data_IF_957361051216
#
_entry.id   IF_957361051216
#
_cell.length_a   1.000
_cell.length_b   1.000
_cell.length_c   1.000
_cell.angle_alpha   90.00
_cell.angle_beta   90.00
_cell.angle_gamma   90.00
#
_symmetry.space_group_name_H-M   'P 1'
#
loop_
_entity.id
_entity.type
_entity.pdbx_description
1 polymer ?
#
# COMPACT_ATOMS: atom_id res chain seq x y z
N UNK A 1 -27.18 22.69 2.66
CA UNK A 1 -27.17 21.36 2.73
C UNK A 1 -25.88 21.09 3.67
N UNK A 2 -25.42 21.19 4.98
CA UNK A 2 -23.79 21.33 5.34
C UNK A 2 -23.99 19.79 5.15
N UNK A 3 -22.62 19.92 4.81
CA UNK A 3 -21.08 18.42 5.06
C UNK A 3 -21.70 18.26 6.30
N UNK A 4 -21.51 16.80 6.67
CA UNK A 4 -21.14 16.30 8.10
C UNK A 4 -20.11 15.44 8.08
N UNK A 5 -19.80 15.16 9.50
CA UNK A 5 -18.36 14.42 9.34
C UNK A 5 -18.99 12.92 9.97
N UNK A 6 -18.37 11.69 9.15
CA UNK A 6 -17.90 10.66 10.62
C UNK A 6 -17.20 10.61 10.84
N UNK A 7 -17.29 9.82 12.33
CA UNK A 7 -16.06 9.49 12.88
C UNK A 7 -16.30 7.80 13.00
N UNK A 8 -15.23 6.69 12.14
CA UNK A 8 -15.45 5.64 12.48
C UNK A 8 -15.11 4.73 14.24
N UNK A 9 -14.15 5.73 14.21
CA UNK A 9 -13.42 5.15 15.60
C UNK A 9 -14.41 5.70 16.44
N UNK A 10 -15.82 6.59 16.82
CA UNK A 10 -16.26 6.93 17.53
C UNK A 10 -17.77 6.55 17.19
N UNK A 11 -18.23 6.22 15.98
CA UNK A 11 -19.55 6.32 15.40
C UNK A 11 -20.31 6.91 15.36
N UNK A 12 -19.93 8.79 15.70
CA UNK A 12 -20.57 9.54 15.78
C UNK A 12 -20.63 10.46 14.60
N UNK A 13 -21.99 11.08 14.17
CA UNK A 13 -22.22 12.30 13.08
C UNK A 13 -22.12 13.70 13.52
N UNK A 14 -21.18 14.33 13.32
CA UNK A 14 -21.56 15.77 13.51
C UNK A 14 -21.57 16.84 12.10
N UNK A 15 -21.71 17.97 12.46
CA UNK A 15 -21.23 19.24 10.96
C UNK A 15 -20.07 19.26 11.04
N UNK A 16 -19.75 19.31 9.65
CA UNK A 16 -18.39 19.05 9.28
C UNK A 16 -17.54 20.45 9.31
N UNK A 17 -16.91 21.11 10.56
CA UNK A 17 -16.33 22.01 10.79
C UNK A 17 -15.23 21.61 11.30
N UNK A 18 -14.14 22.02 10.17
CA UNK A 18 -12.79 22.12 10.54
C UNK A 18 -12.20 22.03 11.93
N UNK A 19 -12.80 23.13 12.52
CA UNK A 19 -12.30 23.14 14.19
C UNK A 19 -13.27 22.08 14.74
N UNK A 20 -14.24 21.99 14.73
CA UNK A 20 -14.53 20.58 15.43
C UNK A 20 -14.15 19.04 15.17
N UNK A 21 -14.06 19.54 13.87
CA UNK A 21 -13.16 18.07 13.20
C UNK A 21 -12.20 17.69 14.01
N UNK A 22 -10.84 18.68 14.10
CA UNK A 22 -9.75 18.76 14.80
C UNK A 22 -9.80 18.47 16.56
N UNK A 23 -10.69 19.52 17.00
CA UNK A 23 -11.05 18.70 18.11
C UNK A 23 -11.63 17.61 18.89
N UNK A 24 -12.37 17.33 18.38
CA UNK A 24 -12.81 15.55 17.99
C UNK A 24 -11.87 14.29 18.04
N UNK A 25 -10.39 14.79 16.93
CA UNK A 25 -9.49 13.75 16.50
C UNK A 25 -8.33 13.55 17.59
N UNK A 26 -7.96 15.34 18.17
CA UNK A 26 -7.41 15.74 19.71
C UNK A 26 -7.65 15.18 21.04
N UNK A 27 -9.31 14.30 20.97
CA UNK A 27 -10.08 14.19 22.36
C UNK A 27 -9.28 12.70 22.68
N UNK A 28 -9.29 12.60 23.73
CA UNK A 28 -8.78 11.69 25.03
C UNK A 28 -9.71 10.60 24.15
N UNK A 29 -11.01 10.34 23.62
CA UNK A 29 -11.59 9.31 23.89
C UNK A 29 -11.42 9.31 22.16
N UNK A 30 -11.21 10.07 21.63
CA UNK A 30 -10.88 9.31 20.19
C UNK A 30 -9.79 8.58 20.00
N UNK A 31 -8.47 9.36 20.80
CA UNK A 31 -7.49 8.82 20.57
C UNK A 31 -7.61 7.62 21.26
N UNK A 32 -8.39 7.16 22.33
CA UNK A 32 -7.93 5.71 23.12
C UNK A 32 -9.19 4.96 21.99
N UNK A 33 -10.07 5.04 21.48
CA UNK A 33 -10.47 4.12 20.87
C UNK A 33 -9.62 3.72 19.76
N UNK A 34 -9.05 4.57 19.03
CA UNK A 34 -8.14 4.76 17.61
C UNK A 34 -7.09 3.53 18.09
N UNK A 35 -6.23 4.11 19.18
CA UNK A 35 -5.29 2.98 20.28
C UNK A 35 -5.50 1.66 20.13
N UNK A 36 -6.75 1.27 20.54
CA UNK A 36 -7.44 0.28 20.77
C UNK A 36 -7.69 -0.42 19.59
N UNK A 37 -8.48 0.01 18.79
CA UNK A 37 -8.34 -0.75 17.68
C UNK A 37 -7.16 -0.89 17.00
N UNK A 38 -5.93 0.03 16.89
CA UNK A 38 -4.84 -0.56 16.26
C UNK A 38 -3.95 -1.99 17.17
N UNK A 39 -4.59 -1.91 18.39
CA UNK A 39 -4.20 -2.93 19.27
C UNK A 39 -4.74 -4.47 19.07
N UNK A 40 -5.93 -4.09 18.37
CA UNK A 40 -6.71 -5.51 17.97
C UNK A 40 -6.66 -6.05 16.84
N UNK A 41 -5.90 -5.14 15.92
CA UNK A 41 -5.14 -5.27 14.78
C UNK A 41 -3.99 -5.86 14.81
N UNK A 42 -3.20 -5.78 15.71
CA UNK A 42 -1.88 -5.82 15.90
C UNK A 42 -1.55 -7.29 14.94
N UNK A 43 -0.15 -7.40 14.71
CA UNK A 43 0.29 -8.71 14.57
C UNK A 43 0.84 -9.50 15.40
N UNK A 44 -0.10 -10.67 15.57
CA UNK A 44 0.66 -11.87 16.92
C UNK A 44 2.20 -12.16 17.04
N UNK A 45 2.39 -11.98 15.46
CA UNK A 45 3.73 -12.12 15.46
C UNK A 45 4.91 -10.84 16.02
N UNK A 46 4.86 -9.93 15.83
CA UNK A 46 4.88 -8.55 16.40
C UNK A 46 4.67 -8.18 17.83
N UNK A 47 3.45 -8.84 18.09
CA UNK A 47 3.43 -9.06 19.67
C UNK A 47 4.15 -9.91 20.37
N UNK A 48 4.69 -10.92 20.19
CA UNK A 48 5.16 -12.33 20.70
C UNK A 48 6.56 -11.83 20.59
N UNK A 49 7.32 -11.10 19.61
CA UNK A 49 8.31 -10.49 19.55
C UNK A 49 9.00 -9.11 20.69
N UNK A 50 7.50 -8.10 20.69
CA UNK A 50 7.62 -7.50 21.56
C UNK A 50 7.78 -7.70 23.24
N UNK A 51 6.55 -8.74 23.20
CA UNK A 51 5.73 -9.35 24.78
C UNK A 51 7.50 -10.44 25.43
N UNK A 52 8.37 -11.34 24.45
CA UNK A 52 9.27 -11.41 25.00
C UNK A 52 10.21 -11.20 25.57
N UNK A 53 10.61 -9.67 25.16
CA UNK A 53 11.58 -8.69 25.50
C UNK A 53 11.82 -7.97 27.11
N UNK A 54 9.97 -8.02 26.58
CA UNK A 54 9.43 -7.03 28.31
C UNK A 54 10.12 -8.52 29.68
N UNK A 55 10.15 -7.66 30.52
CA UNK A 55 10.08 -8.28 32.21
C UNK A 55 8.61 -8.48 32.46
N UNK A 56 8.02 -9.64 33.11
CA UNK A 56 7.08 -9.95 33.65
C UNK A 56 6.57 -8.96 34.51
N UNK A 57 5.09 -8.14 34.69
CA UNK A 57 4.83 -7.17 35.59
C UNK A 57 4.57 -7.98 36.70
N UNK A 58 5.43 -7.22 37.64
CA UNK A 58 5.03 -7.73 39.20
C UNK A 58 3.68 -7.37 39.86
N UNK A 59 3.15 -5.93 39.75
CA UNK A 59 2.04 -5.83 40.19
C UNK A 59 0.74 -5.96 39.03
N UNK A 60 0.80 -6.98 37.82
CA UNK A 60 0.32 -7.64 37.34
C UNK A 60 -0.13 -8.93 37.82
N UNK A 61 1.48 -9.60 38.00
CA UNK A 61 1.47 -10.99 38.30
C UNK A 61 1.11 -11.63 39.54
N UNK A 62 0.88 -10.31 40.52
CA UNK A 62 0.99 -10.55 42.32
C UNK A 62 -1.02 -9.93 42.83
N UNK A 63 -1.60 -9.03 41.70
CA UNK A 63 -3.20 -8.58 41.75
C UNK A 63 -3.65 -8.88 40.16
N UNK A 64 -3.67 -9.21 39.80
CA UNK A 64 -4.45 -9.34 38.67
C UNK A 64 -4.51 -8.20 37.52
N UNK A 65 -4.19 -6.97 38.57
CA UNK A 65 -4.46 -5.42 37.52
C UNK A 65 -3.31 -5.19 37.72
N UNK A 66 -3.36 -4.23 36.70
CA UNK A 66 -2.13 -2.91 36.55
C UNK A 66 -2.87 -1.94 36.07
N UNK A 67 -2.86 -0.38 36.49
CA UNK A 67 -3.29 0.29 36.61
C UNK A 67 -3.02 0.77 35.22
N UNK A 68 -1.89 0.57 34.10
CA UNK A 68 -1.33 1.10 33.11
C UNK A 68 -1.66 -0.12 31.67
N UNK A 69 -2.35 -1.21 32.06
CA UNK A 69 -3.02 -1.74 31.25
C UNK A 69 -2.58 -2.41 29.75
N UNK A 70 -2.39 -1.49 28.85
CA UNK A 70 -1.91 -1.43 27.59
C UNK A 70 -0.90 -1.02 27.26
N UNK A 71 -0.47 0.23 28.05
CA UNK A 71 0.84 0.99 27.93
C UNK A 71 1.37 0.26 29.15
N UNK A 72 1.37 -1.01 29.82
CA UNK A 72 2.52 -1.39 30.63
C UNK A 72 3.87 -1.64 30.09
N UNK A 73 4.89 -1.30 30.28
CA UNK A 73 6.15 -1.20 29.87
C UNK A 73 6.54 -2.51 30.42
N UNK A 74 5.92 -3.21 31.13
CA UNK A 74 6.05 -4.97 31.74
C UNK A 74 5.49 -5.78 30.77
N UNK A 75 5.37 -6.76 30.85
CA UNK A 75 4.81 -8.21 29.81
C UNK A 75 3.29 -8.78 30.85
N UNK A 76 2.53 -8.40 30.57
CA UNK A 76 1.11 -8.83 31.22
C UNK A 76 0.67 -10.52 30.61
N UNK A 77 1.94 -11.20 29.97
CA UNK A 77 1.09 -12.68 29.26
C UNK A 77 1.88 -13.30 30.08
N UNK A 78 1.22 -14.53 30.81
CA UNK A 78 1.66 -15.74 31.59
C UNK A 78 2.50 -16.49 30.44
N UNK A 79 3.05 -17.06 31.07
CA UNK A 79 4.18 -18.40 30.25
C UNK A 79 3.42 -19.52 29.02
N UNK A 80 2.29 -19.56 29.68
CA UNK A 80 0.98 -20.36 29.07
C UNK A 80 0.52 -19.18 27.65
N UNK A 81 0.39 -18.05 28.04
CA UNK A 81 -0.34 -17.39 27.31
C UNK A 81 0.78 -16.96 25.85
N UNK A 82 1.72 -16.89 26.18
CA UNK A 82 3.03 -16.97 25.31
C UNK A 82 2.86 -18.15 24.36
N UNK A 83 3.25 -19.15 25.03
CA UNK A 83 3.07 -20.33 24.25
C UNK A 83 2.33 -20.58 23.27
N UNK A 84 0.77 -19.85 23.53
CA UNK A 84 -0.58 -20.13 22.75
C UNK A 84 0.19 -19.09 22.12
N UNK A 85 0.24 -17.76 22.12
CA UNK A 85 0.79 -16.94 21.04
C UNK A 85 2.01 -17.43 19.95
N UNK A 86 2.80 -18.28 20.37
CA UNK A 86 3.37 -18.65 19.48
C UNK A 86 2.79 -19.76 18.72
N UNK A 87 2.18 -20.56 19.33
CA UNK A 87 1.76 -21.61 18.12
C UNK A 87 0.80 -21.30 17.20
N UNK A 88 0.09 -20.20 17.68
CA UNK A 88 -0.76 -19.20 16.54
C UNK A 88 0.72 -18.57 15.37
N UNK A 89 1.51 -17.91 15.75
CA UNK A 89 2.56 -17.08 14.90
C UNK A 89 2.63 -18.63 13.84
N UNK A 90 3.32 -19.26 14.48
CA UNK A 90 3.70 -20.73 13.58
C UNK A 90 2.69 -20.92 12.54
N UNK A 91 1.45 -21.37 13.16
CA UNK A 91 0.46 -21.64 12.41
C UNK A 91 0.39 -20.51 11.43
N UNK A 92 0.41 -19.28 11.48
CA UNK A 92 0.31 -18.61 10.28
C UNK A 92 1.29 -18.14 9.43
N UNK A 93 2.61 -18.70 9.93
CA UNK A 93 3.66 -18.65 9.09
C UNK A 93 3.30 -19.95 7.98
N UNK A 94 3.22 -21.33 8.50
CA UNK A 94 2.68 -22.37 7.84
C UNK A 94 1.79 -21.88 6.78
N UNK A 95 0.85 -21.40 7.48
CA UNK A 95 -0.14 -20.68 5.71
C UNK A 95 0.02 -19.90 5.31
N UNK A 96 1.00 -19.23 5.39
CA UNK A 96 1.48 -18.11 4.41
C UNK A 96 2.67 -19.05 3.40
N UNK A 97 3.40 -19.70 3.91
CA UNK A 97 4.19 -20.78 3.72
C UNK A 97 3.60 -21.90 2.21
N UNK A 98 2.61 -22.72 2.77
CA UNK A 98 1.55 -23.36 1.75
C UNK A 98 0.96 -22.12 0.71
N UNK A 99 0.35 -21.30 1.38
CA UNK A 99 -0.20 -20.15 0.16
C UNK A 99 1.06 -19.51 -0.76
N UNK A 100 2.33 -19.47 -0.64
CA UNK A 100 3.60 -19.24 -1.53
C UNK A 100 3.44 -20.08 -2.57
N UNK A 101 3.63 -21.53 -1.88
CA UNK A 101 3.85 -23.21 -2.17
C UNK A 101 2.69 -23.55 -3.11
N UNK A 102 1.27 -23.09 -2.92
CA UNK A 102 0.30 -23.17 -4.26
C UNK A 102 0.33 -22.26 -5.19
N UNK A 103 1.07 -20.72 -5.31
CA UNK A 103 1.46 -20.11 -6.35
C UNK A 103 1.78 -20.43 -7.19
N UNK A 104 1.37 -20.67 -8.49
CA UNK A 104 2.04 -20.70 -9.75
C UNK A 104 3.06 -20.24 -9.73
N UNK A 105 4.55 -21.44 -10.27
CA UNK A 105 5.64 -20.23 -10.85
C UNK A 105 5.23 -19.40 -12.01
N UNK A 106 5.70 -18.37 -11.56
CA UNK A 106 5.69 -17.02 -12.16
C UNK A 106 7.04 -16.83 -12.97
N UNK A 107 6.90 -16.69 -14.30
CA UNK A 107 8.41 -16.99 -14.74
C UNK A 107 9.18 -15.94 -14.79
N UNK A 108 10.25 -15.81 -14.37
CA UNK A 108 10.98 -14.76 -14.56
C UNK A 108 11.11 -13.58 -16.12
N UNK A 109 10.92 -12.16 -15.35
CA UNK A 109 11.01 -10.89 -16.21
C UNK A 109 11.95 -11.35 -17.55
N UNK A 110 13.10 -12.18 -17.17
CA UNK A 110 14.15 -12.10 -18.38
C UNK A 110 13.13 -12.98 -19.02
N UNK A 111 12.88 -14.38 -18.56
CA UNK A 111 12.18 -15.48 -19.86
C UNK A 111 11.22 -15.24 -20.39
N UNK A 112 10.54 -13.97 -19.81
CA UNK A 112 9.60 -13.69 -20.77
C UNK A 112 9.78 -12.37 -22.03
N UNK A 113 10.70 -11.62 -22.00
CA UNK A 113 11.49 -10.76 -22.28
C UNK A 113 12.17 -11.78 -23.42
N UNK A 114 13.11 -12.91 -23.50
CA UNK A 114 13.39 -13.81 -23.84
C UNK A 114 12.31 -14.25 -24.98
N UNK A 115 11.13 -14.65 -24.66
CA UNK A 115 9.77 -15.01 -25.45
C UNK A 115 9.45 -13.89 -26.28
N UNK A 116 9.04 -12.63 -25.85
CA UNK A 116 9.19 -11.91 -26.63
C UNK A 116 10.42 -11.58 -27.92
N UNK A 117 11.32 -11.08 -27.46
CA UNK A 117 12.17 -10.88 -28.56
C UNK A 117 12.21 -12.27 -29.29
N UNK A 118 12.52 -12.99 -28.77
CA UNK A 118 12.02 -14.23 -30.28
C UNK A 118 11.24 -14.36 -31.35
N UNK A 119 9.86 -14.17 -30.56
CA UNK A 119 8.73 -14.13 -31.77
C UNK A 119 8.60 -12.74 -32.09
N UNK A 120 9.25 -11.82 -32.04
CA UNK A 120 9.69 -10.44 -32.56
C UNK A 120 10.97 -10.42 -33.42
N UNK A 121 11.88 -11.08 -33.39
CA UNK A 121 12.95 -11.14 -33.84
C UNK A 121 13.10 -10.99 -35.93
N UNK A 122 11.74 -11.79 -36.55
CA UNK A 122 11.76 -11.48 -37.90
C UNK A 122 11.32 -10.43 -38.36
N UNK A 123 10.26 -9.89 -37.05
CA UNK A 123 9.25 -8.46 -37.25
C UNK A 123 10.53 -7.63 -37.62
N UNK A 124 10.32 -6.99 -38.77
CA UNK A 124 11.13 -5.54 -39.79
C UNK A 124 11.14 -4.67 -38.52
N UNK A 125 12.03 -4.25 -38.43
CA UNK A 125 12.48 -2.58 -37.67
C UNK A 125 11.53 -1.99 -38.09
N UNK A 126 10.48 -1.72 -38.81
CA UNK A 126 9.15 -1.06 -38.85
C UNK A 126 8.40 -1.41 -38.01
N UNK A 127 8.52 -0.56 -36.95
CA UNK A 127 7.79 -0.03 -35.71
C UNK A 127 6.41 0.40 -36.67
N UNK A 128 5.51 -0.68 -36.58
CA UNK A 128 4.04 -1.12 -37.62
C UNK A 128 3.09 0.28 -35.92
N UNK A 129 3.24 1.19 -36.11
CA UNK A 129 2.16 1.94 -35.06
C UNK A 129 1.06 1.06 -35.08
N UNK A 130 0.13 0.67 -34.02
CA UNK A 130 -1.14 -0.04 -33.92
C UNK A 130 -2.23 1.14 -34.52
N UNK A 131 -1.82 2.43 -35.22
CA UNK A 131 -2.45 3.49 -35.25
C UNK A 131 -1.84 3.83 -36.54
N UNK A 132 -2.80 3.31 -38.09
CA UNK A 132 -2.32 3.81 -39.17
C UNK A 132 -2.80 5.44 -39.89
N UNK A 133 -2.18 5.89 -40.26
CA UNK A 133 -2.01 7.69 -40.23
C UNK A 133 -2.60 7.31 -42.02
N UNK A 134 -4.34 8.30 -41.82
CA UNK A 134 -5.32 8.08 -42.92
C UNK A 134 -4.60 8.90 -44.49
N UNK A 135 -4.90 8.08 -46.08
CA UNK A 135 -4.81 8.32 -46.75
C UNK A 135 -5.13 9.51 -46.89
N UNK A 136 -6.54 9.75 -46.74
CA UNK A 136 -6.85 10.84 -47.06
C UNK A 136 -6.53 12.54 -46.42
N UNK A 137 -5.76 11.97 -45.00
CA UNK A 137 -5.40 13.02 -44.34
C UNK A 137 -3.76 13.72 -45.23
N UNK A 138 -3.48 12.97 -45.99
CA UNK A 138 -1.81 13.20 -46.75
C UNK A 138 -2.01 14.24 -47.95
N UNK A 139 -3.39 14.26 -48.49
CA UNK A 139 -3.40 15.19 -49.74
C UNK A 139 -3.72 17.43 -49.08
N UNK A 140 -4.32 16.71 -47.40
CA UNK A 140 -4.59 18.02 -46.96
C UNK A 140 -3.37 19.04 -46.25
N UNK A 141 -3.36 20.30 -46.93
CA UNK A 141 -2.54 21.04 -46.88
C UNK A 141 -2.85 21.67 -45.51
N UNK A 142 -4.24 21.86 -44.65
CA UNK A 142 -4.91 22.50 -44.02
C UNK A 142 -5.20 22.35 -42.62
N UNK A 143 -4.08 21.49 -42.07
CA UNK A 143 -4.22 20.66 -41.16
C UNK A 143 -3.54 21.24 -39.95
N UNK A 144 -4.28 21.11 -38.65
CA UNK A 144 -3.15 21.38 -37.89
C UNK A 144 -1.96 21.05 -37.36
N UNK A 145 -1.18 21.23 -36.96
CA UNK A 145 0.46 20.29 -36.36
C UNK A 145 -0.15 19.28 -35.75
N UNK A 146 -0.85 18.89 -34.99
CA UNK A 146 -1.02 17.77 -34.25
C UNK A 146 -1.84 16.85 -35.36
N UNK A 147 -2.18 16.85 -36.35
CA UNK A 147 -2.83 15.83 -37.42
C UNK A 147 -2.15 15.63 -38.66
N UNK A 148 -0.88 16.72 -38.50
CA UNK A 148 -0.05 16.73 -39.59
C UNK A 148 0.66 15.45 -39.69
N UNK A 149 1.15 14.74 -41.07
CA UNK A 149 2.08 13.56 -41.07
C UNK A 149 3.08 14.20 -40.80
N UNK A 150 3.77 13.86 -39.47
CA UNK A 150 5.71 13.81 -39.10
C UNK A 150 6.14 13.49 -39.99
N UNK A 151 7.14 14.35 -40.54
CA UNK A 151 8.63 13.83 -41.42
C UNK A 151 9.82 13.51 -41.06
N UNK A 152 11.07 12.97 -41.20
CA UNK A 152 12.00 12.99 -40.60
C UNK A 152 12.77 14.75 -40.92
N UNK A 153 12.28 15.44 -41.85
CA UNK A 153 12.78 16.92 -41.71
C UNK A 153 12.35 18.15 -41.56
N UNK A 154 10.87 17.61 -39.95
CA UNK A 154 10.57 18.33 -39.24
C UNK A 154 11.00 18.52 -37.84
N UNK A 155 12.30 17.61 -37.88
CA UNK A 155 13.11 17.34 -36.66
C UNK A 155 14.16 18.05 -36.38
N UNK A 156 14.62 19.15 -37.66
CA UNK A 156 15.95 20.15 -37.86
C UNK A 156 16.02 21.13 -37.18
N UNK A 157 14.93 21.89 -36.77
CA UNK A 157 15.08 22.16 -36.00
C UNK A 157 14.35 22.21 -34.28
N UNK A 158 16.05 21.67 -33.54
CA UNK A 158 15.43 21.51 -32.22
C UNK A 158 16.27 22.07 -31.41
N UNK A 159 15.64 23.26 -30.86
CA UNK A 159 16.40 24.00 -30.03
C UNK A 159 15.61 24.00 -28.64
N UNK A 160 15.87 22.43 -28.14
CA UNK A 160 15.69 22.06 -26.98
C UNK A 160 15.74 23.40 -25.80
N UNK A 161 15.02 24.20 -25.50
CA UNK A 161 15.72 24.73 -23.76
C UNK A 161 15.90 23.96 -23.04
N UNK A 162 16.73 23.97 -22.03
CA UNK A 162 16.67 22.86 -21.37
C UNK A 162 15.55 23.64 -19.74
N UNK A 163 15.20 22.52 -19.74
CA UNK A 163 14.35 22.45 -18.98
C UNK A 163 14.48 22.31 -17.52
N UNK A 164 14.31 23.24 -16.20
CA UNK A 164 14.48 23.17 -14.63
C UNK A 164 15.73 24.14 -14.76
N UNK A 165 15.70 25.21 -14.57
CA UNK A 165 16.11 26.48 -13.65
C UNK A 165 16.08 26.66 -12.42
#
# INVERSE_FOLDING_TARGET
MGRRYYCDYCEINFIDDLDARKKHLQSLHHIKLRNLHYESCRDPETILREELLKIPCRRFAQYGTCQFEGNCKYTHYSPEDLCYLRQQVEEMQDKRRKKLEELPEVPSIESWLQCHYEKHKEASDIVTPFWTYHSSLESRNDLPPSLAKFKQEHFVDVNFEEWGK
#
